data_IF_224454654514
#
_entry.id   IF_224454654514
#
_cell.length_a   1.000
_cell.length_b   1.000
_cell.length_c   1.000
_cell.angle_alpha   90.00
_cell.angle_beta   90.00
_cell.angle_gamma   90.00
#
_symmetry.space_group_name_H-M   'P 1'
#
loop_
_entity.id
_entity.type
_entity.pdbx_description
1 polymer ?
#
# COMPACT_ATOMS: atom_id res chain seq x y z
N UNK A 1 -12.15 -16.84 2.02
CA UNK A 1 -11.02 -16.53 1.29
C UNK A 1 -10.74 -15.70 -0.11
N UNK A 2 -12.37 -15.75 -0.72
CA UNK A 2 -12.73 -15.35 -1.91
C UNK A 2 -13.04 -13.69 -1.46
N UNK A 3 -13.50 -13.06 -0.14
CA UNK A 3 -13.51 -11.85 0.23
C UNK A 3 -12.25 -10.95 0.25
N UNK A 4 -11.38 -11.46 0.41
CA UNK A 4 -10.26 -10.56 0.54
C UNK A 4 -9.02 -11.19 -0.82
N UNK A 5 -10.16 -12.15 -2.09
CA UNK A 5 -9.68 -12.39 -3.04
C UNK A 5 -7.49 -13.23 -2.72
N UNK A 6 -7.22 -13.20 -1.37
CA UNK A 6 -5.95 -13.73 -1.44
C UNK A 6 -6.20 -15.44 -1.96
N UNK A 7 -5.42 -14.75 -3.46
CA UNK A 7 -5.28 -16.25 -3.89
C UNK A 7 -4.02 -17.26 -3.55
N UNK A 8 -4.08 -18.33 -2.60
CA UNK A 8 -2.86 -18.83 -2.24
C UNK A 8 -2.72 -19.70 -3.09
N UNK A 9 -1.43 -19.12 -3.65
CA UNK A 9 -0.86 -20.59 -4.44
C UNK A 9 -0.44 -21.64 -3.98
N UNK A 10 -0.45 -23.22 -4.50
CA UNK A 10 -0.10 -24.15 -3.67
C UNK A 10 1.29 -24.21 -3.21
N UNK A 11 1.58 -23.49 -3.64
CA UNK A 11 3.45 -23.62 -2.99
C UNK A 11 3.25 -22.90 -1.95
N UNK A 12 2.60 -22.26 -1.25
CA UNK A 12 2.55 -21.55 -0.03
C UNK A 12 1.52 -22.19 1.06
N UNK A 13 1.13 -23.02 0.48
CA UNK A 13 -0.08 -24.17 1.42
C UNK A 13 0.54 -24.39 3.11
N UNK A 14 2.24 -24.51 3.08
CA UNK A 14 2.47 -25.13 4.40
C UNK A 14 3.26 -23.66 5.41
N UNK A 15 3.66 -22.82 4.51
CA UNK A 15 3.22 -21.35 5.29
C UNK A 15 1.66 -21.17 5.88
N UNK A 16 1.08 -21.00 5.11
CA UNK A 16 -0.89 -20.86 5.11
C UNK A 16 -1.45 -21.90 6.42
N UNK A 17 -0.97 -22.87 6.34
CA UNK A 17 -1.02 -24.39 6.96
C UNK A 17 -0.63 -23.81 8.41
N UNK A 18 0.77 -23.58 8.53
CA UNK A 18 1.50 -22.96 9.87
C UNK A 18 1.24 -21.82 10.64
N UNK A 19 0.49 -21.12 9.73
CA UNK A 19 -0.04 -19.82 10.47
C UNK A 19 -1.44 -19.77 10.89
N UNK A 20 -2.10 -20.25 10.18
CA UNK A 20 -3.51 -20.77 10.29
C UNK A 20 -3.76 -21.91 11.97
N UNK A 21 -2.56 -22.69 11.73
CA UNK A 21 -2.89 -23.77 12.86
C UNK A 21 -2.33 -22.87 14.17
N UNK A 22 -1.34 -21.92 14.31
CA UNK A 22 -1.72 -20.88 14.90
C UNK A 22 -3.02 -20.73 15.48
N UNK A 23 -3.72 -19.93 14.75
CA UNK A 23 -5.32 -19.59 15.15
C UNK A 23 -5.73 -20.28 15.45
N UNK A 24 -6.13 -21.46 14.74
CA UNK A 24 -6.88 -22.89 15.01
C UNK A 24 -6.54 -23.10 17.57
N UNK A 25 -5.02 -22.51 17.33
CA UNK A 25 -4.85 -23.25 18.61
C UNK A 25 -5.16 -22.04 19.66
N UNK A 26 -5.56 -20.83 19.14
CA UNK A 26 -5.98 -19.80 19.76
C UNK A 26 -7.41 -19.46 20.11
N UNK A 27 -7.75 -20.17 18.91
CA UNK A 27 -9.04 -20.38 19.33
C UNK A 27 -9.99 -21.42 20.22
N UNK A 28 -8.98 -22.71 20.04
CA UNK A 28 -9.21 -23.61 20.41
C UNK A 28 -9.96 -24.90 19.42
N UNK A 29 -9.99 -24.44 18.34
CA UNK A 29 -10.81 -24.87 17.08
C UNK A 29 -9.86 -26.34 16.84
N UNK A 30 -10.34 -27.50 16.68
CA UNK A 30 -9.67 -28.86 15.66
C UNK A 30 -9.89 -28.82 14.73
N UNK A 31 -10.66 -28.49 13.87
CA UNK A 31 -10.49 -28.66 12.13
C UNK A 31 -10.13 -27.36 11.75
N UNK A 32 -10.04 -27.24 10.30
CA UNK A 32 -9.78 -25.80 9.04
C UNK A 32 -10.75 -25.91 8.86
N UNK A 33 -11.88 -26.48 8.77
CA UNK A 33 -13.06 -26.66 8.62
C UNK A 33 -14.41 -25.04 9.48
N UNK A 34 -14.17 -25.75 10.64
CA UNK A 34 -14.72 -25.39 11.65
C UNK A 34 -14.70 -23.67 11.39
N UNK A 35 -13.42 -23.69 11.31
CA UNK A 35 -12.37 -21.88 11.43
C UNK A 35 -12.70 -21.80 10.66
N UNK A 36 -12.56 -22.30 9.04
CA UNK A 36 -13.64 -21.32 7.59
C UNK A 36 -14.88 -21.06 7.75
N UNK A 37 -15.63 -21.90 8.62
CA UNK A 37 -17.16 -21.93 9.36
C UNK A 37 -17.26 -20.59 9.81
N UNK A 38 -16.38 -20.48 10.71
CA UNK A 38 -16.70 -19.32 11.64
C UNK A 38 -15.55 -18.02 11.17
N UNK A 39 -15.12 -17.56 10.45
CA UNK A 39 -14.94 -16.73 9.43
C UNK A 39 -15.88 -16.40 8.44
N UNK A 40 -16.50 -17.41 7.79
CA UNK A 40 -17.65 -16.54 7.09
C UNK A 40 -18.89 -16.71 7.90
N UNK A 41 -19.15 -16.67 8.91
CA UNK A 41 -20.31 -15.92 9.81
C UNK A 41 -20.00 -14.48 9.64
N UNK A 42 -21.04 -13.87 10.18
CA UNK A 42 -21.01 -12.25 10.54
C UNK A 42 -20.68 -12.31 12.07
N UNK A 43 -20.40 -13.31 12.80
CA UNK A 43 -19.70 -13.16 14.06
C UNK A 43 -18.40 -13.34 14.02
N UNK A 44 -17.85 -14.14 12.93
CA UNK A 44 -16.64 -14.13 12.62
C UNK A 44 -15.99 -12.78 12.26
N UNK A 45 -16.65 -11.60 11.76
CA UNK A 45 -15.76 -10.44 11.27
C UNK A 45 -14.42 -10.39 11.86
N UNK A 46 -14.09 -10.47 12.93
CA UNK A 46 -13.24 -10.29 13.89
C UNK A 46 -12.16 -11.18 13.80
N UNK A 47 -12.74 -12.39 13.72
CA UNK A 47 -11.27 -13.31 13.14
C UNK A 47 -11.06 -13.48 11.70
N UNK A 48 -11.81 -12.63 10.67
CA UNK A 48 -11.64 -12.92 9.22
C UNK A 48 -10.65 -11.40 9.38
N UNK A 49 -10.05 -10.31 10.24
CA UNK A 49 -9.34 -9.21 10.05
C UNK A 49 -7.95 -10.51 10.36
N UNK A 50 -7.94 -11.36 11.62
CA UNK A 50 -6.47 -11.97 12.29
C UNK A 50 -6.56 -12.74 11.06
N UNK A 51 -7.47 -13.43 10.20
CA UNK A 51 -6.40 -14.18 9.21
C UNK A 51 -6.31 -14.05 8.28
N UNK A 52 -7.00 -12.75 8.05
CA UNK A 52 -5.75 -11.49 6.90
C UNK A 52 -4.41 -11.14 8.18
N UNK A 53 -4.31 -11.01 8.56
CA UNK A 53 -3.62 -10.60 9.16
C UNK A 53 -2.58 -11.67 9.36
N UNK A 54 -2.46 -12.79 9.63
CA UNK A 54 -1.54 -13.72 9.81
C UNK A 54 -1.28 -14.24 8.18
N UNK A 55 -2.20 -13.99 7.61
CA UNK A 55 -1.96 -14.21 6.20
C UNK A 55 -1.34 -13.57 5.51
N UNK A 56 -1.20 -12.00 5.68
CA UNK A 56 -0.11 -11.18 4.98
C UNK A 56 0.84 -10.70 6.20
N UNK A 57 2.54 -11.17 5.04
CA UNK A 57 4.01 -10.97 5.42
C UNK A 57 4.16 -9.46 5.21
N UNK A 58 3.90 -9.31 6.47
CA UNK A 58 3.75 -7.48 6.55
C UNK A 58 5.49 -7.17 6.88
N UNK A 59 6.20 -7.56 5.93
CA UNK A 59 7.68 -7.19 6.37
C UNK A 59 8.27 -5.63 5.44
N UNK A 60 7.62 -4.80 6.11
CA UNK A 60 8.38 -3.82 5.41
C UNK A 60 9.42 -2.59 5.90
N UNK A 61 9.99 -2.11 5.29
CA UNK A 61 10.83 -1.38 5.76
C UNK A 61 11.48 0.02 5.18
N UNK A 62 12.26 1.04 5.83
CA UNK A 62 12.16 1.92 5.30
C UNK A 62 13.14 2.35 4.24
N UNK A 63 12.35 2.77 2.96
CA UNK A 63 13.35 3.23 1.47
C UNK A 63 13.30 1.81 0.72
N UNK A 64 12.13 0.91 1.02
CA UNK A 64 12.89 -0.88 0.78
C UNK A 64 12.55 -0.26 -0.81
N UNK A 65 13.64 -1.12 -1.80
CA UNK A 65 13.43 -0.72 -3.40
C UNK A 65 13.57 0.70 -3.49
N UNK A 66 14.69 1.80 -2.52
CA UNK A 66 15.01 2.64 -2.78
C UNK A 66 14.95 3.65 -4.45
N UNK A 67 15.19 2.41 -5.51
CA UNK A 67 15.02 3.26 -6.54
C UNK A 67 14.01 3.81 -7.32
N UNK A 68 12.58 3.81 -6.64
CA UNK A 68 11.22 4.30 -7.08
C UNK A 68 10.99 5.93 -6.01
N UNK A 69 11.97 5.94 -4.88
CA UNK A 69 11.94 6.95 -4.37
C UNK A 69 12.93 8.04 -5.08
N UNK A 70 14.42 7.47 -5.42
CA UNK A 70 14.98 8.18 -6.13
C UNK A 70 14.51 9.24 -7.40
N UNK A 71 13.39 7.74 -8.51
CA UNK A 71 12.72 8.02 -9.22
C UNK A 71 11.62 9.46 -8.83
N UNK A 72 10.90 8.98 -7.38
CA UNK A 72 9.61 10.00 -6.88
C UNK A 72 10.59 11.30 -6.62
N UNK A 73 11.85 11.31 -6.01
CA UNK A 73 12.85 12.67 -6.10
C UNK A 73 13.02 13.57 -7.02
N UNK A 74 12.83 13.12 -8.38
CA UNK A 74 13.56 13.52 -9.67
C UNK A 74 12.33 13.32 -10.41
N UNK A 75 12.25 12.58 -11.74
CA UNK A 75 11.32 12.50 -12.74
C UNK A 75 10.03 12.91 -12.09
N UNK A 76 9.65 12.08 -11.29
CA UNK A 76 8.08 12.65 -10.41
C UNK A 76 7.95 13.67 -9.88
N UNK A 77 8.69 14.25 -9.01
CA UNK A 77 8.61 15.55 -8.42
C UNK A 77 8.98 16.54 -9.33
N UNK A 78 9.53 16.71 -10.60
CA UNK A 78 9.43 17.60 -11.83
C UNK A 78 7.87 17.73 -12.07
N UNK A 79 7.06 16.42 -12.45
CA UNK A 79 5.45 16.67 -12.69
C UNK A 79 4.76 17.01 -11.61
N UNK A 80 5.05 16.89 -10.79
CA UNK A 80 4.26 17.03 -9.62
C UNK A 80 4.54 18.80 -8.86
N UNK A 81 5.61 19.03 -8.94
CA UNK A 81 6.14 20.57 -8.85
C UNK A 81 4.81 21.84 -9.78
N UNK A 82 5.26 21.07 -11.13
CA UNK A 82 4.38 22.29 -11.99
C UNK A 82 2.83 22.00 -11.89
N UNK A 83 2.58 20.94 -11.48
CA UNK A 83 0.85 20.87 -11.03
C UNK A 83 0.47 21.80 -9.63
N UNK A 84 1.50 21.71 -8.97
CA UNK A 84 1.47 22.57 -7.30
C UNK A 84 1.68 24.07 -7.84
N UNK A 85 2.83 24.44 -8.69
CA UNK A 85 2.99 25.73 -9.58
C UNK A 85 1.44 26.16 -9.86
N UNK A 86 0.62 24.96 -10.59
CA UNK A 86 -0.45 25.21 -10.73
C UNK A 86 -1.76 25.78 -9.99
N UNK A 87 -1.59 25.78 -8.74
CA UNK A 87 -2.54 25.47 -7.36
C UNK A 87 -2.84 23.80 -7.22
N UNK A 88 -2.75 23.01 -8.28
CA UNK A 88 -3.43 21.61 -7.75
C UNK A 88 -2.77 20.82 -6.79
N UNK A 89 -2.99 20.24 -5.69
CA UNK A 89 -3.00 19.57 -4.92
C UNK A 89 -2.22 18.09 -5.63
N UNK A 90 -1.15 17.96 -4.96
CA UNK A 90 -0.35 16.45 -5.13
C UNK A 90 -0.65 15.18 -4.24
N UNK A 91 -1.23 14.45 -4.57
CA UNK A 91 -2.13 13.55 -4.18
C UNK A 91 -1.46 11.86 -4.59
N UNK A 92 -0.80 11.22 -3.03
CA UNK A 92 -0.14 9.94 -3.16
C UNK A 92 -1.02 8.87 -3.12
N UNK A 93 -0.82 7.80 -3.14
CA UNK A 93 -1.86 6.47 -2.39
C UNK A 93 -0.44 5.32 -2.15
N UNK A 94 -0.84 4.96 -1.07
CA UNK A 94 0.22 3.79 -0.58
C UNK A 94 -0.72 2.90 -0.56
N UNK A 95 -1.05 1.73 -1.35
CA UNK A 95 -2.05 0.71 -1.51
C UNK A 95 -1.36 -0.68 -1.11
N UNK A 96 -1.70 -0.66 0.22
CA UNK A 96 -0.98 -1.83 1.08
C UNK A 96 0.02 -1.57 2.42
N UNK A 97 -0.08 -0.46 2.52
CA UNK A 97 0.90 0.36 3.39
C UNK A 97 1.48 -0.68 4.47
N UNK A 98 1.07 -1.70 5.02
CA UNK A 98 1.26 -2.27 5.71
C UNK A 98 1.84 -1.47 7.24
N UNK A 99 2.70 -1.47 7.97
CA UNK A 99 3.55 -0.93 8.92
C UNK A 99 3.33 0.80 9.28
N UNK A 100 3.70 1.31 7.84
CA UNK A 100 3.53 2.82 7.46
C UNK A 100 4.79 3.16 7.27
N UNK A 101 6.00 2.52 6.91
CA UNK A 101 7.06 2.68 6.51
C UNK A 101 7.09 3.35 4.87
N UNK A 102 6.16 3.24 3.86
CA UNK A 102 6.50 3.58 2.64
C UNK A 102 5.74 5.04 2.68
N UNK A 103 4.58 5.05 3.44
CA UNK A 103 3.66 5.87 3.42
C UNK A 103 4.93 7.40 4.11
N UNK A 104 5.26 7.18 5.07
CA UNK A 104 6.39 7.92 5.67
C UNK A 104 7.73 7.80 4.52
N UNK A 105 8.12 6.87 3.80
CA UNK A 105 9.11 6.88 2.80
C UNK A 105 8.44 8.27 1.92
N UNK A 106 7.22 8.50 1.39
CA UNK A 106 6.75 8.68 0.54
C UNK A 106 7.26 10.53 0.96
N UNK A 107 6.52 10.49 2.32
CA UNK A 107 6.28 12.05 2.97
C UNK A 107 7.86 12.81 2.85
N UNK A 108 8.53 11.81 3.37
CA UNK A 108 9.83 12.41 3.72
C UNK A 108 10.64 12.95 2.01
N UNK A 109 10.57 12.05 1.05
CA UNK A 109 10.96 12.52 0.01
C UNK A 109 10.42 13.60 -0.89
N UNK A 110 9.01 13.36 -0.82
CA UNK A 110 8.29 14.58 -0.73
C UNK A 110 8.36 16.19 -0.17
N UNK A 111 8.73 16.33 1.00
CA UNK A 111 9.26 17.02 1.85
C UNK A 111 10.68 17.72 1.06
N UNK A 112 11.53 16.65 0.88
CA UNK A 112 12.92 17.17 0.84
C UNK A 112 12.73 17.80 -0.44
N UNK A 113 11.95 17.75 -1.73
CA UNK A 113 11.69 18.52 -3.01
C UNK A 113 11.21 19.65 -3.07
N UNK A 114 10.47 19.84 -1.31
CA UNK A 114 9.45 20.89 -1.60
C UNK A 114 8.19 21.19 -1.29
N UNK A 115 7.81 19.99 -1.61
CA UNK A 115 6.28 18.91 -1.80
C UNK A 115 5.70 18.92 -0.95
N UNK A 116 6.27 18.83 0.45
CA UNK A 116 5.47 19.15 1.72
C UNK A 116 4.16 18.94 2.04
N UNK A 117 3.55 18.94 3.29
CA UNK A 117 2.57 18.78 3.92
C UNK A 117 2.08 20.40 3.91
N UNK A 118 2.77 21.24 4.36
CA UNK A 118 2.46 22.69 4.15
C UNK A 118 2.24 23.03 2.83
N UNK A 119 2.71 22.44 1.82
CA UNK A 119 2.69 22.84 0.25
C UNK A 119 1.36 21.80 -0.50
N UNK A 120 0.14 21.57 0.76
CA UNK A 120 -1.22 21.16 0.20
C UNK A 120 -0.34 19.65 -0.35
N UNK A 121 0.41 18.46 0.23
CA UNK A 121 0.48 17.26 -0.04
C UNK A 121 0.11 16.69 0.84
N UNK A 122 -0.77 15.08 -0.06
CA UNK A 122 -1.63 14.18 0.94
C UNK A 122 -1.54 13.19 0.32
N UNK A 123 -1.41 11.99 1.37
CA UNK A 123 -0.59 10.81 1.03
C UNK A 123 -1.78 9.75 1.89
N UNK A 124 -2.65 8.96 0.89
CA UNK A 124 -3.89 8.14 1.37
C UNK A 124 -2.93 6.86 1.27
N UNK A 125 -2.75 6.20 2.66
CA UNK A 125 -2.04 5.16 2.91
C UNK A 125 -3.16 3.98 3.79
N UNK A 126 -3.52 2.80 2.47
CA UNK A 126 -4.65 1.89 3.53
C UNK A 126 -4.05 0.67 3.44
N UNK A 127 -4.12 -0.30 3.97
CA UNK A 127 -3.94 -1.62 4.02
C UNK A 127 -5.16 -2.70 4.53
N UNK A 128 -5.06 -3.97 4.18
CA UNK A 128 -6.78 -4.29 4.66
C UNK A 128 -6.60 -5.32 5.97
N UNK A 129 -5.18 -5.38 6.83
CA UNK A 129 -5.04 -5.58 7.73
C UNK A 129 -5.14 -4.31 8.64
N UNK A 130 -6.33 -4.07 9.77
CA UNK A 130 -6.33 -2.79 10.56
C UNK A 130 -5.25 -2.90 12.13
N UNK A 131 -4.40 -3.72 12.35
CA UNK A 131 -3.76 -4.35 13.21
C UNK A 131 -2.60 -3.20 12.86
N UNK A 132 -2.09 -3.68 11.69
CA UNK A 132 -0.81 -2.81 10.85
C UNK A 132 -1.27 -1.38 10.98
N UNK A 133 -2.27 -0.90 10.24
CA UNK A 133 -3.21 0.66 10.20
C UNK A 133 -2.80 1.40 11.84
N UNK A 134 -3.40 0.51 12.65
CA UNK A 134 -3.31 0.76 13.98
C UNK A 134 -2.00 1.26 14.50
N UNK A 135 -1.09 -0.13 14.13
CA UNK A 135 0.05 0.55 14.44
C UNK A 135 1.05 1.76 13.60
N UNK A 136 0.56 1.84 12.29
CA UNK A 136 1.62 2.70 11.78
C UNK A 136 0.59 4.57 12.31
N UNK A 137 -0.15 4.03 12.20
CA UNK A 137 -1.08 5.31 12.84
C UNK A 137 -0.19 5.82 13.98
N UNK A 138 0.60 5.53 15.20
CA UNK A 138 0.97 5.79 15.93
C UNK A 138 2.29 6.75 15.81
N UNK A 139 3.05 6.53 14.32
CA UNK A 139 3.99 6.55 14.10
C UNK A 139 4.93 6.40 14.93
N UNK A 140 5.15 5.40 15.60
CA UNK A 140 5.90 4.80 16.58
C UNK A 140 6.70 3.62 16.60
N UNK A 141 8.20 3.98 16.14
CA UNK A 141 9.06 2.96 15.76
C UNK A 141 10.02 2.24 16.51
N UNK A 142 9.89 1.22 17.12
CA UNK A 142 11.05 0.85 17.76
C UNK A 142 12.43 0.49 17.17
N UNK A 143 13.58 0.87 17.42
CA UNK A 143 15.08 1.18 16.68
C UNK A 143 15.38 0.14 15.32
N UNK A 144 14.86 -1.26 15.91
CA UNK A 144 15.17 -2.62 14.77
C UNK A 144 13.74 -1.99 13.55
N UNK A 145 13.04 -1.28 13.43
CA UNK A 145 12.34 -1.07 12.42
C UNK A 145 12.58 0.16 11.63
N UNK A 146 13.39 0.88 11.81
CA UNK A 146 14.17 2.09 11.02
C UNK A 146 14.88 1.68 10.28
N UNK A 147 15.69 1.01 10.12
CA UNK A 147 16.16 0.17 8.80
C UNK A 147 15.97 0.96 7.57
N UNK A 148 16.83 1.59 6.83
CA UNK A 148 16.33 1.77 5.97
C UNK A 148 16.78 3.78 6.12
N UNK A 149 16.61 4.02 6.78
CA UNK A 149 16.56 5.57 6.94
C UNK A 149 18.32 6.11 7.94
N UNK A 150 18.91 7.12 7.56
CA UNK A 150 20.30 7.79 7.21
C UNK A 150 19.72 8.51 9.05
N UNK A 151 21.13 8.72 9.26
CA UNK A 151 21.02 9.58 10.65
C UNK A 151 20.45 10.77 10.80
N UNK A 152 20.33 11.39 9.16
CA UNK A 152 19.45 12.73 9.00
C UNK A 152 18.34 13.04 8.60
N UNK A 153 17.71 12.02 8.20
CA UNK A 153 16.36 11.19 7.88
C UNK A 153 16.07 10.95 9.76
N UNK A 154 16.48 10.78 10.39
CA UNK A 154 16.45 10.51 11.95
C UNK A 154 16.72 11.80 12.36
N UNK A 155 17.09 12.23 12.31
CA UNK A 155 17.25 13.78 12.83
C UNK A 155 15.90 14.49 12.52
N UNK A 156 15.90 14.43 11.10
CA UNK A 156 15.11 15.60 10.50
C UNK A 156 13.44 15.20 11.12
N UNK A 157 13.31 13.99 10.68
CA UNK A 157 11.70 13.60 10.79
C UNK A 157 11.03 12.74 12.19
N UNK A 158 12.10 12.00 13.04
CA UNK A 158 11.98 11.58 14.10
C UNK A 158 12.49 12.16 15.47
N UNK A 159 11.76 11.71 16.61
CA UNK A 159 12.14 11.93 17.93
C UNK A 159 12.02 10.98 19.01
N UNK A 160 12.96 10.38 19.15
CA UNK A 160 13.17 9.61 20.27
C UNK A 160 12.44 9.97 21.88
N UNK A 161 12.07 8.82 22.00
CA UNK A 161 10.92 9.16 23.22
C UNK A 161 11.69 8.88 24.90
N UNK A 162 13.22 8.37 24.62
CA UNK A 162 13.76 7.59 25.78
C UNK A 162 13.65 6.24 26.11
N UNK A 163 12.53 5.44 25.38
CA UNK A 163 12.12 3.87 25.29
C UNK A 163 12.93 3.22 24.66
N UNK A 164 13.47 3.57 23.83
CA UNK A 164 13.80 3.14 22.43
C UNK A 164 12.99 3.12 21.19
N UNK A 165 12.24 3.89 21.36
CA UNK A 165 11.27 4.47 20.06
C UNK A 165 10.98 5.53 19.64
N UNK A 166 11.27 5.59 18.40
CA UNK A 166 11.40 6.56 17.60
C UNK A 166 9.96 7.51 17.26
N UNK A 167 9.27 8.80 17.53
CA UNK A 167 8.21 9.18 17.00
C UNK A 167 8.11 10.21 15.65
N UNK A 168 7.94 9.82 14.68
CA UNK A 168 7.27 10.67 13.97
C UNK A 168 6.90 11.73 14.08
N UNK A 169 7.63 12.96 13.37
CA UNK A 169 7.36 14.20 14.07
C UNK A 169 5.80 14.79 13.66
N UNK A 170 5.13 16.00 14.09
CA UNK A 170 3.47 16.26 13.56
C UNK A 170 3.95 16.27 12.14
N UNK A 171 4.42 17.25 11.50
CA UNK A 171 4.02 17.57 10.50
C UNK A 171 4.59 15.95 9.05
N UNK A 172 5.49 15.04 9.55
CA UNK A 172 5.48 14.21 8.97
C UNK A 172 3.60 13.30 8.82
N UNK A 173 3.28 13.03 9.87
CA UNK A 173 2.39 12.50 10.26
C UNK A 173 0.92 13.45 9.71
N UNK A 174 0.87 14.84 9.40
CA UNK A 174 -0.21 15.51 9.29
C UNK A 174 -0.22 15.40 7.58
N UNK A 175 0.99 14.71 7.09
CA UNK A 175 1.14 14.10 5.11
C UNK A 175 0.07 13.32 5.56
N UNK A 176 0.02 12.43 5.94
CA UNK A 176 -0.47 10.57 5.85
C UNK A 176 -1.66 10.79 6.81
N UNK A 177 -2.73 10.28 6.07
CA UNK A 177 -4.23 9.64 6.32
C UNK A 177 -3.84 7.70 5.75
N UNK A 178 -4.04 7.55 7.09
CA UNK A 178 -4.34 5.74 7.16
C UNK A 178 -5.71 5.42 7.16
N UNK A 179 -5.83 4.20 6.52
CA UNK A 179 -7.65 3.88 5.99
C UNK A 179 -7.46 2.04 6.05
N UNK A 180 -8.14 1.70 6.99
CA UNK A 180 -8.30 0.37 6.67
C UNK A 180 -9.27 0.14 5.26
N UNK A 181 -8.66 -0.30 4.28
CA UNK A 181 -9.05 -0.56 2.93
C UNK A 181 -9.33 -2.24 2.16
N UNK A 182 -9.83 -2.95 1.64
CA UNK A 182 -9.40 -3.59 0.59
C UNK A 182 -9.39 -3.21 -0.80
N UNK A 183 -8.42 -3.77 -1.39
CA UNK A 183 -8.30 -3.56 -2.87
C UNK A 183 -9.60 -3.71 -3.59
N UNK A 184 -9.77 -5.20 -3.11
CA UNK A 184 -10.80 -5.81 -3.95
C UNK A 184 -12.39 -5.20 -4.11
N UNK A 185 -12.50 -4.45 -2.85
CA UNK A 185 -13.57 -3.88 -2.92
C UNK A 185 -13.98 -2.14 -2.96
N UNK A 186 -14.99 -2.03 -3.02
CA UNK A 186 -15.80 -0.25 -4.02
C UNK A 186 -14.68 0.68 -3.67
N UNK A 187 -14.25 1.42 -4.23
CA UNK A 187 -12.99 2.36 -3.57
C UNK A 187 -13.83 3.91 -3.44
N UNK A 188 -14.04 4.10 -2.15
CA UNK A 188 -14.78 5.82 -2.46
C UNK A 188 -14.28 6.88 -2.82
N UNK A 189 -13.03 6.69 -2.57
CA UNK A 189 -12.38 8.14 -3.27
C UNK A 189 -12.90 8.53 -4.59
N UNK A 190 -12.87 9.93 -4.62
CA UNK A 190 -13.58 10.32 -6.02
C UNK A 190 -12.62 11.10 -6.89
N UNK A 191 -11.41 11.81 -5.96
CA UNK A 191 -10.65 13.06 -7.00
C UNK A 191 -9.52 11.50 -7.28
N UNK A 192 -8.54 11.77 -8.86
CA UNK A 192 -7.62 11.10 -8.82
C UNK A 192 -6.43 11.47 -8.06
N UNK A 193 -5.34 10.22 -8.46
CA UNK A 193 -3.82 10.37 -7.66
C UNK A 193 -3.10 10.68 -8.97
N UNK A 194 -2.11 11.50 -8.33
CA UNK A 194 -1.04 11.50 -9.15
C UNK A 194 0.23 10.24 -9.07
N UNK A 195 -0.22 10.04 -8.23
CA UNK A 195 1.08 8.29 -8.20
C UNK A 195 0.29 7.91 -7.36
N UNK A 196 0.48 6.38 -7.59
CA UNK A 196 0.20 4.74 -6.99
C UNK A 196 1.16 4.30 -6.48
N UNK A 197 1.47 3.72 -5.05
CA UNK A 197 2.46 3.17 -4.68
C UNK A 197 1.92 1.54 -4.80
N UNK A 198 1.90 0.34 -5.45
CA UNK A 198 1.30 -0.89 -4.63
C UNK A 198 1.97 -1.76 -4.92
N UNK A 199 3.38 -1.97 -4.39
CA UNK A 199 4.32 -2.43 -3.85
C UNK A 199 4.20 -4.29 -2.92
N UNK A 200 4.16 -5.50 -3.48
CA UNK A 200 4.57 -7.06 -3.31
C UNK A 200 2.91 -6.89 -2.18
N UNK A 201 1.82 -6.27 -2.59
CA UNK A 201 0.78 -6.62 -2.48
C UNK A 201 0.04 -7.74 -3.77
N UNK A 202 0.04 -7.55 -5.02
CA UNK A 202 -0.42 -8.01 -6.11
C UNK A 202 -0.32 -9.30 -6.21
N UNK A 203 0.97 -9.94 -5.74
CA UNK A 203 1.78 -11.20 -5.72
C UNK A 203 0.93 -12.24 -5.12
N UNK A 204 -0.55 -11.13 -4.33
CA UNK A 204 -1.24 -12.46 -3.64
C UNK A 204 -2.86 -12.91 -4.51
N UNK A 205 -2.83 -11.86 -5.46
CA UNK A 205 -3.64 -12.03 -6.23
C UNK A 205 -3.72 -12.90 -7.56
N UNK A 206 -4.87 -13.89 -7.77
CA UNK A 206 -4.77 -14.42 -8.77
C UNK A 206 -4.99 -13.22 -10.19
N UNK A 207 -4.61 -13.84 -11.44
CA UNK A 207 -4.09 -13.42 -12.64
C UNK A 207 -5.64 -12.28 -13.57
N UNK A 208 -6.83 -12.79 -12.61
CA UNK A 208 -8.35 -12.28 -13.27
C UNK A 208 -8.40 -11.14 -12.38
N UNK A 209 -8.32 -11.36 -11.33
CA UNK A 209 -8.09 -10.52 -10.22
C UNK A 209 -6.74 -8.99 -10.11
N UNK A 210 -5.77 -9.37 -10.83
CA UNK A 210 -5.15 -8.69 -10.73
C UNK A 210 -5.38 -7.74 -12.16
N UNK A 211 -5.87 -8.46 -13.30
CA UNK A 211 -6.69 -7.86 -14.63
C UNK A 211 -7.81 -6.46 -14.30
N UNK A 212 -8.69 -7.03 -13.32
CA UNK A 212 -9.12 -5.82 -12.49
C UNK A 212 -8.98 -5.25 -11.64
N UNK A 213 -7.55 -5.37 -11.03
CA UNK A 213 -7.33 -3.86 -10.20
C UNK A 213 -6.74 -3.39 -11.09
N UNK A 214 -6.10 -3.48 -12.45
CA UNK A 214 -5.59 -2.37 -13.19
C UNK A 214 -6.29 -1.70 -13.58
N UNK A 215 -7.73 -1.98 -14.54
CA UNK A 215 -8.65 -1.39 -14.93
C UNK A 215 -9.01 0.04 -13.68
N UNK A 216 -8.82 -0.63 -12.61
CA UNK A 216 -9.30 -0.21 -11.29
C UNK A 216 -8.06 1.00 -11.09
N UNK A 217 -7.03 0.55 -11.10
CA UNK A 217 -6.14 1.62 -10.54
C UNK A 217 -5.93 3.02 -11.87
N UNK A 218 -6.53 2.29 -13.04
CA UNK A 218 -6.08 3.15 -14.11
C UNK A 218 -7.22 4.76 -14.33
N UNK A 219 -8.50 4.16 -13.28
CA UNK A 219 -9.38 4.98 -13.11
C UNK A 219 -9.36 6.22 -12.25
N UNK A 220 -8.00 5.45 -11.22
CA UNK A 220 -7.84 6.50 -10.50
C UNK A 220 -6.49 7.35 -10.31
N UNK A 221 -5.69 6.94 -11.60
CA UNK A 221 -4.38 7.31 -11.74
C UNK A 221 -4.55 8.46 -12.40
N UNK A 222 -4.31 10.08 -12.42
CA UNK A 222 -4.23 10.94 -13.71
C UNK A 222 -3.45 9.96 -14.62
N UNK A 223 -4.30 10.74 -16.15
CA UNK A 223 -3.49 10.70 -17.32
C UNK A 223 -2.02 11.41 -17.30
N UNK A 224 -0.74 11.09 -17.57
CA UNK A 224 0.79 10.95 -17.25
C UNK A 224 0.72 10.97 -15.81
N UNK A 225 -0.34 10.53 -15.22
CA UNK A 225 0.16 10.47 -13.73
C UNK A 225 1.52 8.73 -13.18
N UNK A 226 1.39 8.24 -12.22
CA UNK A 226 2.50 7.30 -12.13
C UNK A 226 1.93 5.99 -11.14
N UNK A 227 2.06 4.72 -11.74
CA UNK A 227 1.96 3.31 -11.12
C UNK A 227 3.55 2.96 -10.14
N UNK A 228 3.59 2.88 -9.47
CA UNK A 228 5.04 1.93 -8.62
C UNK A 228 4.47 0.54 -8.32
N UNK A 229 5.01 -0.62 -8.75
CA UNK A 229 4.90 -2.08 -8.50
C UNK A 229 6.37 -2.37 -7.49
N UNK A 230 6.08 -3.33 -6.89
CA UNK A 230 7.02 -4.23 -6.33
C UNK A 230 7.99 -5.52 -7.26
N UNK A 231 9.09 -5.55 -6.82
CA UNK A 231 10.27 -5.93 -8.19
C UNK A 231 9.75 -7.58 -8.80
N UNK A 232 8.66 -7.90 -8.55
CA UNK A 232 8.43 -9.22 -8.73
C UNK A 232 6.94 -9.38 -9.70
N UNK A 233 6.27 -7.91 -9.87
CA UNK A 233 5.19 -8.05 -10.38
C UNK A 233 5.07 -6.61 -11.51
N UNK A 234 4.50 -7.10 -12.33
CA UNK A 234 4.02 -6.86 -13.69
C UNK A 234 3.10 -6.51 -13.96
N UNK A 235 2.62 -5.42 -14.60
CA UNK A 235 1.26 -5.41 -15.42
C UNK A 235 0.63 -6.61 -16.60
N UNK A 236 -0.20 -6.96 -16.45
CA UNK A 236 -0.85 -8.00 -17.66
C UNK A 236 -0.89 -7.69 -18.65
N UNK A 237 -0.60 -8.04 -20.13
CA UNK A 237 -1.14 -7.88 -21.32
C UNK A 237 -2.27 -6.82 -21.68
N UNK A 238 -3.01 -7.29 -21.09
CA UNK A 238 -4.64 -6.60 -21.27
C UNK A 238 -4.70 -5.32 -20.47
N UNK A 239 -3.58 -4.78 -19.68
CA UNK A 239 -3.66 -3.71 -19.24
C UNK A 239 -2.64 -2.59 -19.69
N UNK A 240 -1.40 -3.07 -20.30
CA UNK A 240 -0.16 -2.25 -21.02
C UNK A 240 -0.61 -1.31 -22.06
N UNK A 241 -2.32 -0.86 -22.31
CA UNK A 241 -2.64 0.16 -23.10
C UNK A 241 -3.01 1.28 -22.07
N UNK A 242 -3.21 0.98 -20.62
CA UNK A 242 -3.34 1.91 -19.97
C UNK A 242 -2.30 2.37 -19.23
N UNK A 243 -1.32 1.73 -19.10
CA UNK A 243 -0.18 1.75 -18.25
C UNK A 243 1.62 1.45 -19.28
N UNK A 244 1.94 2.44 -19.72
CA UNK A 244 3.44 2.19 -20.56
C UNK A 244 4.68 2.66 -19.53
N UNK A 245 5.47 1.37 -19.77
CA UNK A 245 6.31 0.88 -18.76
C UNK A 245 7.46 2.64 -19.06
N UNK A 246 7.47 2.87 -17.61
CA UNK A 246 8.74 4.15 -17.98
C UNK A 246 10.24 3.53 -16.91
N UNK A 247 9.95 2.55 -16.25
CA UNK A 247 11.38 2.38 -15.43
C UNK A 247 11.22 0.88 -15.15
N UNK A 248 11.76 0.64 -14.02
CA UNK A 248 12.01 -0.34 -13.34
C UNK A 248 11.18 -0.66 -12.76
N UNK A 249 9.82 -1.74 -12.70
CA UNK A 249 9.14 -1.64 -12.10
C UNK A 249 7.62 -0.89 -11.54
N UNK A 250 8.44 0.12 -12.61
CA UNK A 250 7.07 2.11 -12.57
C UNK A 250 6.73 1.85 -14.05
N UNK A 251 5.32 2.57 -14.04
CA UNK A 251 4.86 2.79 -15.26
C UNK A 251 3.96 4.37 -15.05
N UNK A 252 4.14 4.81 -16.65
CA UNK A 252 3.12 5.76 -16.73
C UNK A 252 1.37 5.48 -16.81
N UNK A 253 0.82 6.15 -16.58
CA UNK A 253 -0.87 6.41 -17.05
C UNK A 253 -1.19 6.72 -18.38
N UNK A 254 -1.32 6.10 -19.01
CA UNK A 254 -1.66 6.27 -20.30
C UNK A 254 -2.74 7.31 -20.56
N UNK A 255 -3.20 8.27 -21.69
CA UNK A 255 -4.64 8.89 -22.35
C UNK A 255 -5.85 7.73 -22.18
N UNK A 256 -5.16 6.86 -22.72
CA UNK A 256 -5.83 5.56 -23.50
C UNK A 256 -7.69 5.58 -21.85
N UNK A 257 -8.70 5.82 -22.52
CA UNK A 257 -9.83 5.92 -21.92
C UNK A 257 -10.31 4.71 -21.15
N UNK A 258 -10.32 4.64 -20.10
CA UNK A 258 -11.18 2.93 -19.39
C UNK A 258 -12.33 3.36 -20.39
N UNK A 259 -12.46 2.33 -21.28
CA UNK A 259 -13.73 1.84 -21.56
C UNK A 259 -14.11 0.64 -20.24
N UNK A 260 -15.76 0.54 -20.55
CA UNK A 260 -16.16 0.80 -19.72
C UNK A 260 -16.13 -1.69 -19.94
N UNK A 261 -15.30 -2.22 -19.85
CA UNK A 261 -15.07 -3.55 -19.79
C UNK A 261 -16.08 -4.06 -18.79
N UNK A 262 -17.38 -4.45 -18.94
CA UNK A 262 -18.81 -4.80 -18.05
C UNK A 262 -19.22 -4.31 -17.19
N UNK A 263 -20.52 -3.94 -17.24
CA UNK A 263 -21.62 -3.98 -16.04
C UNK A 263 -21.59 -5.32 -15.72
N UNK A 264 -21.12 -6.06 -14.49
CA UNK A 264 -21.54 -7.41 -14.61
C UNK A 264 -22.99 -6.80 -13.58
N UNK A 265 -24.07 -7.57 -14.74
CA UNK A 265 -25.41 -7.85 -14.46
C UNK A 265 -25.78 -8.90 -13.06
#
# INVERSE_FOLDING_TARGET
>A
MREAGLAIADNKSDMVRTRLARRLRHLGLSSYEGYCDLVERPEGADELGQLISALTTNVSHFFRESHHFDLLATDVAKDLLERAGAGQPTRIWSAGCANGQEPYTIAMVLNGVGLGPENGCKILATDIDPDVISFARTGAYPKQMLGGLSDEHLSRYFQADGSGTFNAKGALRDAVTFRVRNLLKPWPMTGRFDAVFCRNVVIYFDKETQSRLWSKFAERIRPGGWLFLGHSERISPCAEAYFAKSSVTTYRRTDVPITATGKES
#
